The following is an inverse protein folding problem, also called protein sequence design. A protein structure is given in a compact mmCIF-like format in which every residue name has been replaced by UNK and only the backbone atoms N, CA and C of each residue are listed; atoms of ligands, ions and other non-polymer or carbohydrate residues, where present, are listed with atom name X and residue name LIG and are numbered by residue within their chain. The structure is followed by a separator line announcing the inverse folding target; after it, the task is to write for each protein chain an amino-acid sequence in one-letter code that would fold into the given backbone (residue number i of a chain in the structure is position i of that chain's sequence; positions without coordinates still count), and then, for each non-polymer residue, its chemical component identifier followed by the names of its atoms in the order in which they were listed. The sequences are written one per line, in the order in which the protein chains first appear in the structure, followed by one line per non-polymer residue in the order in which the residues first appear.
data_IF_534160705643
#
_entry.id   IF_534160705643
#
_cell.length_a   1.000
_cell.length_b   1.000
_cell.length_c   1.000
_cell.angle_alpha   90.00
_cell.angle_beta   90.00
_cell.angle_gamma   90.00
#
_symmetry.space_group_name_H-M   'P 1'
#
loop_
_entity.id
_entity.type
_entity.pdbx_description
1 polymer ?
#
# COMPACT_ATOMS: atom_id res chain seq x y z
N UNK A 1 13.00 -34.52 8.41
CA UNK A 1 12.10 -34.51 7.36
C UNK A 1 11.53 -32.87 8.04
N UNK A 2 12.04 -32.00 7.72
CA UNK A 2 11.62 -30.63 8.11
C UNK A 2 11.26 -29.56 7.32
N UNK A 3 9.94 -29.01 6.61
CA UNK A 3 9.91 -27.37 6.45
C UNK A 3 9.38 -27.59 5.13
N UNK A 4 8.81 -28.19 4.41
CA UNK A 4 8.53 -27.73 3.18
C UNK A 4 7.14 -27.46 2.96
N UNK A 5 6.31 -27.56 4.35
CA UNK A 5 5.05 -27.20 4.31
C UNK A 5 4.88 -25.55 5.02
N UNK A 6 6.28 -25.59 5.32
CA UNK A 6 6.14 -23.64 6.19
C UNK A 6 5.71 -22.63 4.93
N UNK A 7 6.74 -22.99 3.91
CA UNK A 7 6.96 -22.18 3.01
C UNK A 7 5.83 -22.21 2.35
N UNK A 8 4.87 -23.01 1.79
CA UNK A 8 3.83 -23.00 1.40
C UNK A 8 2.27 -22.31 1.97
N UNK A 9 2.12 -22.48 2.90
CA UNK A 9 1.54 -21.72 3.66
C UNK A 9 1.37 -19.95 3.85
N UNK A 10 2.77 -19.70 3.71
CA UNK A 10 3.31 -18.07 3.79
C UNK A 10 2.96 -17.94 2.09
N UNK A 11 2.63 -18.31 0.92
CA UNK A 11 2.57 -17.54 -0.21
C UNK A 11 1.61 -17.61 -0.54
N UNK A 12 0.41 -18.77 0.28
CA UNK A 12 -1.52 -18.55 -0.51
C UNK A 12 -1.56 -17.10 0.78
N UNK A 13 -0.85 -16.96 1.50
CA UNK A 13 -1.30 -15.51 2.59
C UNK A 13 -0.88 -14.50 1.78
N UNK A 14 -0.15 -14.75 1.59
CA UNK A 14 0.59 -13.48 0.48
C UNK A 14 0.09 -13.13 -1.15
N UNK A 15 -0.45 -14.70 -1.23
CA UNK A 15 -1.15 -14.07 -2.71
C UNK A 15 -3.10 -13.81 -2.26
N UNK A 16 -3.40 -14.00 -1.19
CA UNK A 16 -4.59 -13.77 -0.44
C UNK A 16 -4.73 -12.10 -0.41
N UNK A 17 -3.43 -11.73 0.41
CA UNK A 17 -2.96 -10.03 0.74
C UNK A 17 -3.24 -9.57 -0.50
N UNK A 18 -2.26 -10.23 -2.01
CA UNK A 18 -2.30 -9.22 -2.81
C UNK A 18 -3.55 -9.16 -2.80
N UNK A 19 -4.37 -9.97 -3.51
CA UNK A 19 -6.17 -9.89 -4.04
C UNK A 19 -6.80 -8.79 -3.25
N UNK A 20 -6.31 -8.88 -2.12
CA UNK A 20 -7.24 -7.64 -0.88
C UNK A 20 -6.82 -6.79 -1.03
N UNK A 21 -5.40 -6.18 -1.68
CA UNK A 21 -4.70 -5.13 -1.42
C UNK A 21 -5.14 -4.38 -3.06
N UNK A 22 -5.16 -5.60 -4.25
CA UNK A 22 -5.38 -5.05 -5.56
C UNK A 22 -7.11 -4.28 -5.81
N UNK A 23 -7.82 -5.56 -5.07
CA UNK A 23 -9.50 -5.15 -4.65
C UNK A 23 -9.38 -3.84 -4.27
N UNK A 24 -8.73 -3.51 -3.03
CA UNK A 24 -8.82 -2.11 -2.02
C UNK A 24 -8.74 -0.87 -3.62
N UNK A 25 -7.54 -1.13 -4.22
CA UNK A 25 -7.31 -0.12 -5.42
C UNK A 25 -7.96 0.28 -6.40
N UNK A 26 -8.92 -1.33 -6.64
CA UNK A 26 -9.76 -1.00 -7.81
C UNK A 26 -11.07 -0.37 -7.10
N UNK A 27 -11.50 -0.53 -5.89
CA UNK A 27 -12.82 0.28 -5.59
C UNK A 27 -12.59 1.32 -5.38
N UNK A 28 -11.67 1.68 -4.85
CA UNK A 28 -11.39 3.37 -4.54
C UNK A 28 -10.21 4.35 -5.10
N UNK A 29 -10.73 5.05 -5.55
CA UNK A 29 -9.49 6.84 -6.60
C UNK A 29 -8.97 6.66 -5.78
N UNK A 30 -8.32 6.63 -4.42
CA UNK A 30 -7.01 6.92 -4.21
C UNK A 30 -7.04 5.69 -2.99
N UNK A 31 -5.52 5.26 -3.16
CA UNK A 31 -5.27 4.41 -1.85
C UNK A 31 -3.88 4.43 -1.33
N UNK A 32 -3.61 4.93 0.34
CA UNK A 32 -2.59 4.95 0.90
C UNK A 32 -2.76 4.07 1.82
N UNK A 33 -1.08 2.94 1.82
CA UNK A 33 -0.93 1.92 2.70
C UNK A 33 0.19 2.76 2.99
N UNK A 34 -0.03 2.90 4.64
CA UNK A 34 0.80 3.55 5.71
C UNK A 34 1.35 2.73 7.06
N UNK A 35 1.69 3.05 8.00
CA UNK A 35 2.04 2.77 8.97
C UNK A 35 1.75 4.11 10.03
N UNK A 36 1.15 3.71 11.34
CA UNK A 36 0.72 4.70 11.91
C UNK A 36 2.23 5.64 12.52
N UNK A 37 3.17 5.10 12.81
CA UNK A 37 4.28 5.92 13.42
C UNK A 37 5.19 6.59 12.30
N UNK A 38 4.93 6.44 11.21
CA UNK A 38 5.52 6.81 9.94
C UNK A 38 5.13 8.51 9.42
N UNK A 39 6.23 9.60 9.56
CA UNK A 39 6.12 10.63 9.29
C UNK A 39 6.03 11.01 8.09
N UNK A 40 6.31 10.50 7.09
CA UNK A 40 6.09 10.60 5.62
C UNK A 40 4.58 10.20 5.19
N UNK A 41 3.70 9.39 6.07
CA UNK A 41 2.67 8.74 5.56
C UNK A 41 2.04 9.93 6.03
N UNK A 42 2.53 10.66 7.16
CA UNK A 42 1.11 11.87 7.73
C UNK A 42 1.77 12.85 6.87
N UNK A 43 2.32 13.48 5.96
CA UNK A 43 2.21 14.40 4.91
C UNK A 43 2.01 13.82 3.59
N UNK A 44 1.38 12.68 3.39
CA UNK A 44 0.72 12.28 2.06
C UNK A 44 -0.96 12.34 2.62
N UNK A 45 -1.09 12.17 4.18
CA UNK A 45 -2.43 11.91 4.29
C UNK A 45 -2.85 13.41 4.00
N UNK A 46 -2.18 14.42 4.94
CA UNK A 46 -2.53 15.24 5.04
C UNK A 46 -2.56 16.69 3.15
N UNK A 47 -1.71 16.03 2.36
CA UNK A 47 -1.72 16.25 1.00
C UNK A 47 -2.81 16.00 0.47
N UNK A 48 -3.28 14.81 0.46
CA UNK A 48 -4.49 14.22 0.13
C UNK A 48 -5.81 15.17 0.67
N UNK A 49 -5.82 14.95 2.26
CA UNK A 49 -6.59 15.92 2.96
C UNK A 49 -7.09 17.97 2.39
N UNK A 50 -5.57 17.99 2.23
CA UNK A 50 -5.89 19.51 0.95
C UNK A 50 -6.22 19.50 0.17
N UNK A 51 -6.03 18.36 -0.90
CA UNK A 51 -6.56 18.44 -2.15
C UNK A 51 -8.37 18.16 -1.75
N UNK A 52 -8.44 18.03 -0.88
CA UNK A 52 -9.91 17.34 -0.59
C UNK A 52 -10.42 15.71 -1.60
N UNK A 53 -9.64 14.85 -1.68
CA UNK A 53 -9.50 14.22 -2.62
C UNK A 53 -10.17 12.89 -1.71
N UNK A 54 -11.35 11.69 -2.42
CA UNK A 54 -11.17 11.09 -1.72
C UNK A 54 -10.28 9.75 -1.35
N UNK A 55 -9.68 9.54 -0.32
CA UNK A 55 -8.39 8.50 -0.54
C UNK A 55 -8.86 7.29 0.69
N UNK A 56 -8.41 5.67 0.67
CA UNK A 56 -8.43 4.99 1.68
C UNK A 56 -7.17 5.26 1.96
N UNK A 57 -7.44 4.72 3.46
CA UNK A 57 -6.11 4.78 4.08
C UNK A 57 -5.77 3.08 4.56
N UNK A 58 -4.72 2.84 4.59
CA UNK A 58 -4.75 1.15 4.94
C UNK A 58 -3.52 1.29 6.12
N UNK A 59 -3.34 1.21 7.06
CA UNK A 59 -2.58 1.10 8.15
C UNK A 59 -1.79 -0.50 8.29
N UNK A 60 -0.66 -0.92 7.87
CA UNK A 60 -0.27 -2.20 7.96
C UNK A 60 0.57 -2.66 9.20
N UNK A 61 0.46 -1.88 10.13
CA UNK A 61 0.64 -2.11 11.38
C UNK A 61 -0.64 -2.86 12.13
N UNK A 62 -1.66 -1.85 11.82
CA UNK A 62 -2.64 -2.38 12.26
C UNK A 62 -3.71 -3.86 12.25
N UNK A 63 -3.65 -4.11 10.68
CA UNK A 63 -3.92 -4.98 9.63
C UNK A 63 -3.48 -6.46 10.47
N UNK A 64 -3.76 -7.55 10.71
CA UNK A 64 -2.72 -8.78 11.24
C UNK A 64 -2.29 -9.38 10.29
N UNK A 65 -2.71 -8.88 8.53
CA UNK A 65 -2.21 -9.22 7.42
C UNK A 65 -1.09 -8.25 6.40
N UNK A 66 -0.87 -7.61 7.23
CA UNK A 66 0.23 -6.39 7.10
C UNK A 66 1.04 -6.48 6.42
N UNK A 67 1.89 -7.51 7.47
CA UNK A 67 3.08 -8.34 6.96
C UNK A 67 3.37 -8.24 5.56
N UNK A 68 2.28 -9.95 5.43
CA UNK A 68 1.59 -10.40 3.96
C UNK A 68 1.26 -9.24 2.93
N UNK A 69 0.25 -8.42 2.93
CA UNK A 69 0.23 -7.03 2.09
C UNK A 69 1.84 -6.31 1.76
N UNK A 70 2.53 -6.18 2.59
CA UNK A 70 3.56 -5.99 2.53
C UNK A 70 4.69 -6.28 1.59
N UNK A 71 4.78 -7.68 1.92
CA UNK A 71 5.18 -8.47 0.74
C UNK A 71 4.48 -8.41 -0.50
N UNK A 72 3.36 -8.54 -0.52
CA UNK A 72 2.70 -8.71 -1.47
C UNK A 72 2.49 -7.57 -2.71
N UNK A 73 2.86 -6.65 -1.89
CA UNK A 73 3.05 -5.13 -2.74
C UNK A 73 4.32 -4.33 -3.38
N UNK A 74 5.61 -5.58 -1.89
CA UNK A 74 6.95 -5.63 -2.80
C UNK A 74 6.75 -6.42 -3.80
N UNK A 75 6.18 -7.33 -3.87
CA UNK A 75 5.96 -8.23 -5.20
C UNK A 75 5.27 -7.59 -6.19
N UNK A 76 4.31 -6.93 -6.14
CA UNK A 76 3.26 -6.11 -6.77
C UNK A 76 4.04 -4.65 -7.63
N UNK A 77 5.01 -4.12 -6.54
CA UNK A 77 5.43 -2.65 -7.36
C UNK A 77 6.79 -2.87 -7.08
N UNK A 78 7.23 -3.82 -6.77
CA UNK A 78 8.51 -3.44 -6.46
C UNK A 78 8.90 -2.66 -5.59
N UNK A 79 8.12 -2.09 -4.51
CA UNK A 79 8.24 -1.59 -3.07
C UNK A 79 7.39 -1.91 -1.88
N UNK A 80 8.88 -1.92 -1.15
CA UNK A 80 8.73 -3.09 0.16
C UNK A 80 7.87 -1.47 1.36
N UNK A 81 8.72 -0.38 0.79
CA UNK A 81 8.46 0.63 1.94
C UNK A 81 7.21 1.27 2.11
N UNK A 82 7.23 1.69 2.93
CA UNK A 82 5.79 2.80 3.21
C UNK A 82 6.23 4.44 3.19
N UNK A 83 5.32 5.16 2.68
CA UNK A 83 4.21 4.95 2.32
C UNK A 83 4.09 4.05 0.68
N UNK A 84 2.87 4.13 -0.04
CA UNK A 84 2.45 3.65 -1.02
C UNK A 84 1.31 3.65 -1.64
N UNK A 85 1.53 4.52 -2.71
CA UNK A 85 0.08 5.16 -2.51
C UNK A 85 0.04 4.68 -3.84
N UNK A 86 -1.32 4.13 -4.38
CA UNK A 86 -2.01 4.23 -5.94
C UNK A 86 -3.11 5.14 -6.32
N UNK A 87 -3.24 5.65 -7.21
CA UNK A 87 -4.06 6.54 -7.72
C UNK A 87 -5.20 5.87 -9.18
N UNK A 88 -5.58 5.59 -9.31
CA UNK A 88 -6.79 4.98 -10.04
C UNK A 88 -6.41 4.06 -10.88
N UNK A 89 -6.35 3.01 -9.59
CA UNK A 89 -5.45 1.70 -10.12
C UNK A 89 -3.98 1.62 -10.46
N UNK A 90 -3.28 3.04 -10.24
CA UNK A 90 -2.15 3.20 -10.42
C UNK A 90 -1.07 3.29 -9.43
N UNK A 91 -0.03 2.27 -9.53
CA UNK A 91 1.06 3.11 -8.42
C UNK A 91 1.62 4.26 -8.90
N UNK A 92 1.52 5.09 -7.59
CA UNK A 92 2.34 6.46 -7.69
C UNK A 92 3.88 6.21 -7.35
N UNK A 93 4.04 5.56 -6.35
CA UNK A 93 5.22 5.27 -5.46
C UNK A 93 4.85 5.54 -3.85
N UNK A 94 6.07 6.43 -3.19
CA UNK A 94 6.29 6.40 -1.86
C UNK A 94 6.05 7.90 -2.15
N UNK A 95 7.07 8.62 -0.77
CA UNK A 95 6.99 9.97 -0.78
C UNK A 95 8.03 10.65 -0.91
N UNK A 96 8.50 10.05 -2.38
CA UNK A 96 9.51 10.71 -3.18
C UNK A 96 9.14 12.01 -3.83
N UNK A 97 10.12 12.81 -4.55
CA UNK A 97 9.53 14.19 -5.66
C UNK A 97 8.70 13.72 -6.73
N UNK A 98 8.31 12.90 -7.18
CA UNK A 98 7.78 12.12 -8.25
C UNK A 98 6.29 12.10 -7.84
N UNK A 99 5.81 11.97 -6.39
CA UNK A 99 4.55 11.96 -5.95
C UNK A 99 3.82 13.39 -5.92
N UNK A 100 4.50 14.56 -6.06
CA UNK A 100 4.24 16.02 -5.98
C UNK A 100 3.87 16.26 -7.45
N UNK A 101 4.46 15.86 -8.04
CA UNK A 101 4.23 15.87 -9.53
C UNK A 101 3.15 15.22 -10.25
N UNK A 102 2.30 13.89 -9.77
CA UNK A 102 1.55 13.54 -9.78
C UNK A 102 0.11 14.55 -9.12
N UNK A 103 0.38 14.91 -7.69
CA UNK A 103 -1.07 15.84 -7.62
C UNK A 103 -1.20 16.86 -7.68
N UNK A 104 0.15 17.94 -8.67
CA UNK A 104 -0.22 18.71 -9.41
C UNK A 104 -0.76 18.72 -10.87
N UNK A 105 -1.07 17.21 -11.31
CA UNK A 105 -1.74 16.94 -12.44
C UNK A 105 -3.26 16.51 -12.19
N UNK A 106 -3.50 16.57 -11.00
CA UNK A 106 -4.97 16.09 -10.41
C UNK A 106 -5.72 17.18 -10.08
#
# INVERSE_FOLDING_TARGET
MGSVFSSKKNREQIEMALAKAKQIVNSNPAVVFSKTYCGYCKRVKQLFSQLNATYKVIELDEESDGDEIQMALAEWTGQRTVPNVFIGGKHIGGCDCKFLSVIEKI
#
